data_IF_500983320764
#
_entry.id   IF_500983320764
#
_cell.length_a   1.000
_cell.length_b   1.000
_cell.length_c   1.000
_cell.angle_alpha   90.00
_cell.angle_beta   90.00
_cell.angle_gamma   90.00
#
_symmetry.space_group_name_H-M   'P 1'
#
loop_
_entity.id
_entity.type
_entity.pdbx_description
1 polymer ?
#
# COMPACT_ATOMS: atom_id res chain seq x y z
N UNK A 1 -37.02 -1.53 15.09
CA UNK A 1 -36.21 -2.69 15.34
C UNK A 1 -36.47 -2.86 17.28
N UNK A 2 -37.75 -3.59 17.56
CA UNK A 2 -37.83 -3.84 18.83
C UNK A 2 -36.62 -4.52 19.48
N UNK A 3 -36.36 -4.30 20.79
CA UNK A 3 -35.12 -4.84 21.52
C UNK A 3 -35.30 -6.40 21.52
N UNK A 4 -35.89 -7.30 21.46
CA UNK A 4 -36.27 -8.58 21.56
C UNK A 4 -36.24 -9.36 20.61
N UNK A 5 -35.77 -8.49 19.25
CA UNK A 5 -36.26 -9.21 17.93
C UNK A 5 -34.41 -8.89 17.50
N UNK A 6 -34.09 -7.83 18.13
CA UNK A 6 -32.75 -7.39 17.88
C UNK A 6 -31.73 -8.45 18.53
N UNK A 7 -31.80 -9.07 19.96
CA UNK A 7 -31.50 -10.20 20.56
C UNK A 7 -31.77 -11.12 20.06
N UNK A 8 -32.66 -11.60 19.47
CA UNK A 8 -33.16 -13.08 18.92
C UNK A 8 -32.13 -12.99 17.72
N UNK A 9 -32.38 -11.89 16.50
CA UNK A 9 -31.64 -11.89 15.49
C UNK A 9 -30.02 -12.27 16.35
N UNK A 10 -29.23 -11.73 16.84
CA UNK A 10 -27.90 -11.36 17.74
C UNK A 10 -27.92 -13.03 17.80
N UNK A 11 -28.49 -14.17 18.31
CA UNK A 11 -28.49 -15.40 18.79
C UNK A 11 -28.43 -15.79 17.96
N UNK A 12 -28.93 -15.86 16.62
CA UNK A 12 -28.97 -16.62 15.49
C UNK A 12 -27.84 -16.01 15.07
N UNK A 13 -27.44 -14.90 14.01
CA UNK A 13 -25.80 -15.17 14.08
C UNK A 13 -24.72 -15.67 15.06
N UNK A 14 -24.88 -15.80 16.06
CA UNK A 14 -23.78 -16.40 16.73
C UNK A 14 -23.64 -17.94 16.60
N UNK A 15 -24.52 -18.20 16.36
CA UNK A 15 -24.97 -19.65 16.11
C UNK A 15 -24.82 -20.89 14.62
N UNK A 16 -24.18 -19.27 13.82
CA UNK A 16 -24.47 -19.73 12.33
C UNK A 16 -23.34 -20.52 11.91
N UNK A 17 -22.04 -20.34 12.56
CA UNK A 17 -21.07 -21.66 12.12
C UNK A 17 -20.03 -21.89 13.50
N UNK A 18 -20.16 -22.84 13.17
CA UNK A 18 -19.18 -23.02 14.67
C UNK A 18 -17.62 -22.89 14.84
N UNK A 19 -16.93 -22.77 13.95
CA UNK A 19 -15.76 -21.56 13.77
C UNK A 19 -15.39 -20.57 14.08
N UNK A 20 -16.84 -19.58 13.82
CA UNK A 20 -17.05 -18.57 13.87
C UNK A 20 -17.88 -17.80 14.87
N UNK A 21 -16.79 -16.51 15.71
CA UNK A 21 -17.79 -16.24 16.78
C UNK A 21 -17.98 -15.08 16.53
N UNK A 22 -19.07 -14.18 16.96
CA UNK A 22 -19.86 -12.83 17.00
C UNK A 22 -19.74 -12.64 18.14
N UNK A 23 -18.77 -10.96 18.33
CA UNK A 23 -18.96 -9.92 19.49
C UNK A 23 -20.21 -9.42 19.01
N UNK A 24 -21.37 -8.76 20.22
CA UNK A 24 -22.47 -7.82 20.08
C UNK A 24 -22.32 -6.84 21.09
N UNK A 25 -22.09 -5.60 20.98
CA UNK A 25 -22.47 -4.28 22.26
C UNK A 25 -23.64 -3.77 22.26
N UNK A 26 -24.53 -3.87 22.87
CA UNK A 26 -25.84 -3.08 23.24
C UNK A 26 -26.13 -1.93 24.03
N UNK A 27 -26.06 -0.89 23.95
CA UNK A 27 -26.25 0.46 24.80
C UNK A 27 -27.16 1.53 23.97
N UNK A 28 -28.32 1.84 25.43
CA UNK A 28 -28.77 3.22 24.80
C UNK A 28 -27.86 4.23 24.42
N UNK A 29 -27.36 4.61 25.50
CA UNK A 29 -26.51 6.05 25.46
C UNK A 29 -25.10 6.18 24.20
N UNK A 30 -24.33 4.94 23.75
CA UNK A 30 -23.53 4.97 23.82
C UNK A 30 -22.81 3.83 22.65
N UNK A 31 -22.66 3.93 21.25
CA UNK A 31 -22.09 3.08 20.56
C UNK A 31 -20.88 3.03 19.91
N UNK A 32 -19.94 1.83 19.79
CA UNK A 32 -18.51 2.60 19.48
C UNK A 32 -19.11 2.58 17.45
N UNK A 33 -18.56 3.12 16.37
CA UNK A 33 -19.03 2.77 14.95
C UNK A 33 -17.31 3.19 14.66
N UNK A 34 -17.17 2.99 13.63
CA UNK A 34 -16.00 3.10 13.01
C UNK A 34 -14.97 4.49 13.52
N UNK A 35 -14.33 3.91 14.24
CA UNK A 35 -13.59 4.28 15.27
C UNK A 35 -13.73 5.70 15.53
N UNK A 36 -14.74 5.91 16.02
CA UNK A 36 -15.51 6.84 16.53
C UNK A 36 -16.79 6.22 18.01
N UNK A 37 -16.56 6.61 19.38
CA UNK A 37 -17.82 6.44 20.21
C UNK A 37 -18.83 7.40 19.93
N UNK A 38 -19.65 7.24 19.70
CA UNK A 38 -21.47 7.87 19.81
C UNK A 38 -21.52 7.95 20.82
N UNK A 39 -22.34 8.81 21.67
CA UNK A 39 -22.79 9.02 22.65
C UNK A 39 -23.57 10.64 23.20
N UNK A 40 -24.71 10.34 23.54
CA UNK A 40 -25.64 11.64 24.02
C UNK A 40 -25.46 12.10 24.87
N UNK A 41 -24.69 13.16 25.29
CA UNK A 41 -24.81 14.12 26.34
C UNK A 41 -25.28 15.73 25.74
N UNK A 42 -26.51 15.99 26.86
CA UNK A 42 -26.98 17.12 27.03
C UNK A 42 -28.28 17.23 25.64
N UNK A 43 -28.57 16.16 25.23
CA UNK A 43 -29.13 16.38 24.01
C UNK A 43 -27.92 16.83 22.60
N UNK A 44 -26.65 16.87 22.96
CA UNK A 44 -25.97 16.86 21.64
C UNK A 44 -25.37 15.44 21.52
N UNK A 45 -24.56 15.13 20.52
CA UNK A 45 -24.22 14.53 19.78
C UNK A 45 -22.61 14.16 20.44
N UNK A 46 -22.20 13.88 21.39
CA UNK A 46 -20.42 13.85 21.38
C UNK A 46 -19.93 12.51 20.85
N UNK A 47 -18.58 12.53 19.97
CA UNK A 47 -18.21 11.90 19.16
C UNK A 47 -16.52 11.74 19.24
N UNK A 48 -15.86 11.79 20.67
CA UNK A 48 -14.91 11.09 20.41
C UNK A 48 -13.91 9.97 19.66
N UNK A 49 -12.70 9.97 19.68
CA UNK A 49 -12.10 8.70 19.25
C UNK A 49 -11.53 7.92 19.91
N UNK A 50 -12.01 6.27 19.43
CA UNK A 50 -12.32 5.30 19.61
C UNK A 50 -11.02 4.13 18.97
N UNK A 51 -10.25 3.95 20.00
CA UNK A 51 -9.60 2.82 20.01
C UNK A 51 -10.04 1.22 20.04
N UNK A 52 -10.04 0.31 19.66
CA UNK A 52 -10.61 -1.18 19.68
C UNK A 52 -9.50 -1.50 20.86
N UNK A 53 -9.70 -2.65 21.55
CA UNK A 53 -8.86 -2.90 22.73
C UNK A 53 -8.03 -4.07 21.76
N UNK A 54 -8.23 -4.02 20.78
CA UNK A 54 -7.27 -5.08 20.10
C UNK A 54 -6.04 -4.19 19.14
N UNK A 55 -6.46 -3.32 19.51
CA UNK A 55 -6.06 -1.86 18.51
C UNK A 55 -4.78 -2.24 19.00
N UNK A 56 -3.25 -2.70 18.66
CA UNK A 56 -2.06 -2.76 19.35
C UNK A 56 -1.42 -1.66 19.01
N UNK A 57 -1.85 0.10 18.32
CA UNK A 57 -1.31 0.91 18.01
C UNK A 57 0.03 0.96 17.23
N UNK A 58 0.34 -0.44 16.52
CA UNK A 58 1.75 -0.41 15.97
C UNK A 58 1.52 -0.31 14.49
N UNK A 59 1.36 1.04 14.53
CA UNK A 59 1.89 1.38 12.45
C UNK A 59 3.26 0.73 12.24
N UNK A 60 4.21 1.11 11.21
CA UNK A 60 5.32 0.58 11.00
C UNK A 60 6.14 0.67 11.54
N UNK A 61 7.04 0.09 12.53
CA UNK A 61 8.68 0.54 12.79
C UNK A 61 9.04 1.60 11.98
N UNK A 62 10.18 2.45 12.83
CA UNK A 62 10.99 3.36 12.17
C UNK A 62 12.11 2.34 11.39
N UNK A 63 12.91 1.40 12.06
CA UNK A 63 13.47 0.47 11.64
C UNK A 63 13.30 -0.48 10.03
N UNK A 64 11.32 -0.50 10.26
CA UNK A 64 10.92 -1.14 8.77
C UNK A 64 11.77 -0.81 7.17
N UNK A 65 11.60 -2.34 6.65
CA UNK A 65 12.27 -2.14 5.42
C UNK A 65 11.47 -1.12 4.50
N UNK A 66 10.99 -0.24 4.65
CA UNK A 66 10.30 0.95 3.47
C UNK A 66 10.77 1.72 3.31
N UNK A 67 10.86 2.91 2.40
CA UNK A 67 11.35 3.86 1.32
C UNK A 67 11.34 4.95 2.76
N UNK A 68 12.24 5.60 3.19
CA UNK A 68 12.22 6.60 4.10
C UNK A 68 11.07 7.76 4.32
N UNK A 69 10.48 8.06 2.92
CA UNK A 69 9.43 8.99 2.57
C UNK A 69 8.06 8.42 2.98
N UNK A 70 7.93 7.31 3.29
CA UNK A 70 6.73 6.68 3.32
C UNK A 70 6.76 6.40 5.07
N UNK A 71 7.58 6.20 5.40
CA UNK A 71 8.07 6.27 7.12
C UNK A 71 7.66 7.16 7.20
N UNK A 72 8.10 8.52 7.10
CA UNK A 72 8.05 9.89 6.94
C UNK A 72 6.94 10.28 7.31
N UNK A 73 6.24 10.14 5.87
CA UNK A 73 4.91 10.84 5.56
C UNK A 73 3.77 10.04 7.01
N UNK A 74 3.99 8.71 7.58
CA UNK A 74 2.54 8.60 8.39
C UNK A 74 1.89 9.31 9.44
N UNK A 75 3.02 9.98 10.46
CA UNK A 75 2.55 10.47 11.63
C UNK A 75 1.22 11.68 10.88
N UNK A 76 1.56 12.84 10.43
CA UNK A 76 0.72 13.89 9.81
C UNK A 76 -0.27 13.46 9.49
N UNK A 77 -0.57 12.66 9.03
CA UNK A 77 -1.87 11.54 8.31
C UNK A 77 -2.83 11.11 9.27
N UNK A 78 -2.14 10.54 10.47
CA UNK A 78 -2.72 9.95 11.57
C UNK A 78 -2.64 11.06 12.58
N UNK A 79 -2.24 12.29 12.64
CA UNK A 79 -2.82 13.21 13.56
C UNK A 79 -4.11 14.03 13.23
N UNK A 80 -3.74 14.53 11.74
CA UNK A 80 -5.13 15.04 10.41
C UNK A 80 -5.93 14.23 10.69
N UNK A 81 -6.00 12.80 10.92
CA UNK A 81 -7.68 11.94 10.50
C UNK A 81 -7.71 12.52 12.71
N UNK A 82 -6.91 12.51 13.71
CA UNK A 82 -7.65 12.61 14.67
C UNK A 82 -8.54 14.23 14.84
N UNK A 83 -7.56 14.91 14.05
CA UNK A 83 -8.37 16.29 13.97
C UNK A 83 -9.90 16.52 13.65
N UNK A 84 -10.07 15.59 12.49
CA UNK A 84 -11.45 15.55 11.87
C UNK A 84 -12.32 14.46 12.94
N UNK A 85 -11.94 13.92 13.69
CA UNK A 85 -12.45 13.04 14.36
C UNK A 85 -13.15 13.85 15.49
N UNK A 86 -12.26 14.34 16.48
CA UNK A 86 -12.59 15.04 17.57
C UNK A 86 -13.29 16.21 17.15
N UNK A 87 -14.23 17.07 18.30
CA UNK A 87 -14.45 18.24 17.78
C UNK A 87 -14.96 19.17 18.75
N UNK A 88 -13.58 19.08 19.57
CA UNK A 88 -12.98 20.15 20.75
C UNK A 88 -11.69 19.84 20.95
N UNK A 89 -11.04 20.92 20.59
CA UNK A 89 -9.55 20.90 20.82
C UNK A 89 -9.10 20.50 22.02
N UNK A 90 -9.71 20.71 23.19
CA UNK A 90 -9.66 19.48 24.55
C UNK A 90 -9.26 18.16 24.04
N UNK A 91 -10.10 17.41 23.52
CA UNK A 91 -10.10 16.04 23.06
C UNK A 91 -9.00 16.18 21.92
N UNK A 92 -8.84 16.64 21.01
CA UNK A 92 -7.82 16.68 20.12
C UNK A 92 -6.54 16.78 20.70
N UNK A 93 -6.09 17.65 22.09
CA UNK A 93 -4.68 17.57 22.12
C UNK A 93 -4.90 16.05 23.06
N UNK A 94 -5.51 15.37 23.66
CA UNK A 94 -5.59 14.31 24.35
C UNK A 94 -5.16 13.47 23.36
N UNK A 95 -5.92 12.81 22.48
CA UNK A 95 -5.84 12.34 21.52
C UNK A 95 -4.30 12.15 20.52
N UNK A 96 -3.99 13.56 20.61
CA UNK A 96 -2.51 13.84 19.26
C UNK A 96 -1.74 13.67 20.47
N UNK A 97 -1.69 13.86 22.05
CA UNK A 97 -0.24 13.22 22.93
C UNK A 97 -0.21 11.51 23.01
N UNK A 98 -1.51 11.45 22.92
CA UNK A 98 -1.87 9.94 23.18
C UNK A 98 -0.50 9.10 21.84
N UNK A 99 -1.59 9.07 20.52
CA UNK A 99 -0.80 9.09 19.17
C UNK A 99 0.73 9.45 19.01
N UNK A 100 1.31 10.18 19.65
CA UNK A 100 2.53 11.11 19.81
C UNK A 100 3.57 9.90 20.43
N UNK A 101 3.06 9.71 21.66
CA UNK A 101 3.42 8.69 22.77
C UNK A 101 4.09 6.79 21.41
N UNK A 102 2.56 6.58 21.06
CA UNK A 102 2.84 5.63 19.92
C UNK A 102 3.78 5.79 19.12
N UNK A 103 3.93 6.73 18.10
CA UNK A 103 4.57 6.79 17.50
C UNK A 103 6.24 7.14 17.95
N UNK A 104 6.44 7.57 19.52
CA UNK A 104 7.30 7.27 19.96
C UNK A 104 8.11 6.34 20.15
N UNK A 105 7.47 5.23 20.85
CA UNK A 105 7.10 4.46 21.21
C UNK A 105 7.74 2.94 20.30
N UNK A 106 7.02 3.45 18.82
CA UNK A 106 7.55 2.34 17.72
C UNK A 106 9.13 3.11 17.21
N UNK A 107 9.28 3.50 17.63
CA UNK A 107 11.02 4.07 17.05
C UNK A 107 11.09 5.73 16.43
N UNK A 108 9.79 6.60 16.05
CA UNK A 108 10.27 7.55 15.34
C UNK A 108 11.04 8.63 16.23
N UNK A 109 11.34 9.30 15.23
CA UNK A 109 12.36 10.30 15.66
C UNK A 109 11.51 11.31 16.18
N UNK A 110 11.46 12.45 17.72
CA UNK A 110 10.97 13.24 18.12
C UNK A 110 10.67 14.20 17.29
N UNK A 111 11.18 14.59 16.70
CA UNK A 111 11.34 16.07 15.92
C UNK A 111 10.32 15.82 14.77
N UNK A 112 10.26 14.61 14.55
CA UNK A 112 9.67 14.46 13.30
C UNK A 112 8.12 14.11 13.10
N UNK A 113 7.70 13.83 14.66
CA UNK A 113 6.74 13.40 15.24
C UNK A 113 5.74 15.15 16.05
N UNK A 114 7.23 16.12 16.71
CA UNK A 114 6.87 17.26 17.04
C UNK A 114 6.64 18.04 15.66
N UNK A 115 7.31 18.01 14.83
CA UNK A 115 6.79 18.70 13.40
C UNK A 115 5.17 18.02 12.73
N UNK A 116 5.01 17.18 12.85
CA UNK A 116 3.35 16.39 12.82
C UNK A 116 2.38 17.02 13.58
N UNK A 117 3.06 17.06 14.63
CA UNK A 117 2.30 17.70 15.66
C UNK A 117 1.22 18.82 15.58
N UNK A 118 2.83 19.96 15.14
CA UNK A 118 2.91 21.43 15.17
C UNK A 118 1.72 22.06 13.87
N UNK A 119 2.32 21.06 12.54
CA UNK A 119 1.75 21.31 11.90
C UNK A 119 -0.13 20.86 11.65
N UNK A 120 -0.21 20.07 12.51
CA UNK A 120 -1.46 19.47 12.65
C UNK A 120 -2.23 20.31 13.90
N UNK A 121 -1.49 20.69 14.62
CA UNK A 121 -2.27 21.93 15.41
C UNK A 121 -3.00 23.19 15.08
N UNK A 122 -2.00 23.57 13.74
CA UNK A 122 -2.79 24.76 13.09
C UNK A 122 -3.27 24.85 12.34
N UNK A 123 -3.84 23.76 11.73
CA UNK A 123 -5.09 23.50 11.09
C UNK A 123 -6.32 23.22 12.23
N UNK A 124 -7.33 24.08 11.54
CA UNK A 124 -8.82 23.68 12.05
C UNK A 124 -9.82 22.35 11.69
N UNK A 125 -10.60 22.25 12.96
CA UNK A 125 -11.48 21.18 12.10
C UNK A 125 -12.10 21.23 11.01
N UNK A 126 -12.53 22.85 10.50
CA UNK A 126 -13.40 23.35 9.61
C UNK A 126 -12.48 22.70 8.23
N UNK A 127 -11.47 23.31 8.19
CA UNK A 127 -10.52 23.48 7.66
C UNK A 127 -10.32 21.71 6.75
N UNK A 128 -9.94 20.90 8.01
CA UNK A 128 -9.47 19.92 7.92
C UNK A 128 -10.44 18.44 7.48
N UNK A 129 -11.66 19.07 7.29
CA UNK A 129 -13.18 18.52 6.83
C UNK A 129 -13.16 18.50 5.24
N UNK A 130 -12.00 19.64 4.58
CA UNK A 130 -12.28 19.78 3.34
C UNK A 130 -11.33 19.54 2.62
N UNK A 131 -12.14 18.65 1.94
CA UNK A 131 -11.64 17.65 0.38
C UNK A 131 -9.99 18.51 0.03
N UNK A 132 -9.06 17.68 -0.31
CA UNK A 132 -8.35 18.44 -0.59
C UNK A 132 -8.17 18.27 -2.74
N UNK A 133 -7.88 19.00 -3.48
CA UNK A 133 -8.12 18.76 -4.82
C UNK A 133 -6.87 17.73 -5.33
N UNK A 134 -7.42 16.98 -5.90
CA UNK A 134 -6.35 15.79 -6.32
C UNK A 134 -5.03 16.64 -7.11
N UNK A 135 -4.08 16.47 -7.02
CA UNK A 135 -3.04 16.84 -8.07
C UNK A 135 -2.73 15.76 -8.92
N UNK A 136 -3.11 15.85 -10.18
CA UNK A 136 -2.37 15.17 -10.88
C UNK A 136 -1.09 15.70 -11.60
N UNK A 137 0.10 14.72 -11.38
CA UNK A 137 1.19 14.68 -12.01
C UNK A 137 1.56 14.01 -13.44
N UNK A 138 2.02 14.70 -14.69
CA UNK A 138 2.33 14.22 -15.48
C UNK A 138 3.96 13.74 -15.76
N UNK A 139 4.51 13.39 -14.76
CA UNK A 139 5.83 13.15 -14.34
C UNK A 139 5.92 11.96 -14.64
N UNK A 140 6.95 11.55 -15.80
CA UNK A 140 7.62 9.53 -15.69
C UNK A 140 7.70 9.57 -14.50
N UNK A 141 6.96 8.24 -14.44
CA UNK A 141 7.25 7.19 -13.05
C UNK A 141 8.24 6.19 -13.48
N UNK A 142 9.43 6.55 -12.27
CA UNK A 142 9.98 5.40 -12.46
C UNK A 142 10.34 4.16 -11.50
N UNK A 143 9.52 3.57 -11.95
CA UNK A 143 9.00 2.51 -11.11
C UNK A 143 10.73 1.09 -10.85
N UNK A 144 10.72 1.03 -9.37
CA UNK A 144 11.82 0.79 -8.73
C UNK A 144 11.45 -0.48 -7.72
N UNK A 145 11.79 -1.60 -7.41
CA UNK A 145 11.86 -2.43 -6.51
C UNK A 145 12.43 -1.92 -5.07
N UNK A 146 11.76 -1.53 -4.27
CA UNK A 146 12.49 -1.09 -2.42
C UNK A 146 13.14 -2.17 -2.13
N UNK A 147 14.52 -1.74 -1.90
CA UNK A 147 15.75 -2.55 -1.56
C UNK A 147 16.53 -1.87 -0.06
N UNK A 148 16.84 -1.68 1.22
CA UNK A 148 17.73 -0.99 1.37
C UNK A 148 19.01 -0.50 0.85
N UNK A 149 19.73 -1.44 0.61
CA UNK A 149 20.70 -1.52 -0.54
C UNK A 149 21.14 -1.21 -1.64
N UNK A 150 19.54 -0.86 -2.29
CA UNK A 150 19.30 -0.46 -3.47
C UNK A 150 19.02 0.94 -3.76
N UNK A 151 19.30 2.38 -2.51
CA UNK A 151 19.04 3.21 -2.47
C UNK A 151 20.01 4.10 -3.74
N UNK A 152 21.59 3.20 -3.75
CA UNK A 152 22.56 3.90 -4.70
C UNK A 152 22.03 3.58 -6.08
N UNK A 153 20.96 2.56 -6.45
CA UNK A 153 20.61 3.07 -8.01
C UNK A 153 19.21 4.16 -8.48
N UNK A 154 18.99 4.79 -7.27
CA UNK A 154 17.83 6.06 -7.51
C UNK A 154 18.75 6.96 -7.85
N UNK A 155 20.15 7.52 -6.95
CA UNK A 155 21.31 8.36 -7.11
C UNK A 155 21.94 8.45 -8.52
N UNK A 156 22.23 7.29 -8.70
CA UNK A 156 23.28 6.91 -10.41
C UNK A 156 21.82 7.27 -11.63
N UNK A 157 20.97 7.18 -11.10
CA UNK A 157 19.66 7.12 -12.36
C UNK A 157 19.66 8.58 -12.46
N UNK A 158 19.18 9.33 -11.29
CA UNK A 158 19.17 10.62 -11.04
C UNK A 158 20.11 11.89 -11.55
N UNK A 159 21.77 11.04 -11.39
CA UNK A 159 22.62 12.09 -11.36
C UNK A 159 22.73 11.73 -12.85
N UNK A 160 22.41 10.88 -13.53
CA UNK A 160 23.34 10.46 -14.90
C UNK A 160 22.09 10.80 -15.90
N UNK A 161 21.09 11.71 -15.50
CA UNK A 161 19.62 11.62 -16.37
C UNK A 161 19.99 12.65 -17.45
N UNK A 162 20.95 13.47 -17.50
CA UNK A 162 21.68 14.33 -19.07
C UNK A 162 22.25 13.11 -19.86
N UNK A 163 22.33 11.71 -19.46
CA UNK A 163 22.81 11.05 -20.35
C UNK A 163 21.60 10.69 -21.18
N UNK A 164 20.42 10.37 -20.48
CA UNK A 164 19.09 9.96 -20.87
C UNK A 164 18.38 11.06 -21.96
N UNK A 165 18.42 12.10 -21.75
CA UNK A 165 18.38 13.70 -22.04
C UNK A 165 19.18 13.94 -23.33
N UNK A 166 20.79 13.14 -23.95
CA UNK A 166 20.98 13.50 -24.76
C UNK A 166 20.78 12.78 -25.88
N UNK A 167 19.97 11.90 -25.91
CA UNK A 167 18.98 10.93 -26.83
C UNK A 167 17.91 11.36 -26.89
N UNK A 168 17.38 12.19 -28.41
CA UNK A 168 16.26 12.43 -28.85
C UNK A 168 14.97 12.21 -28.20
N UNK A 169 14.63 10.89 -28.25
CA UNK A 169 13.47 10.14 -28.30
C UNK A 169 13.65 10.19 -26.43
N UNK A 170 14.33 9.68 -25.94
CA UNK A 170 14.77 9.36 -24.26
C UNK A 170 14.24 10.84 -23.78
N UNK A 171 14.76 11.70 -24.84
CA UNK A 171 14.54 13.18 -23.57
C UNK A 171 12.54 13.50 -23.72
N UNK A 172 11.95 13.28 -24.75
CA UNK A 172 10.94 12.76 -24.89
C UNK A 172 10.18 12.83 -23.67
N UNK A 173 10.53 11.26 -22.88
CA UNK A 173 9.71 10.68 -21.77
C UNK A 173 10.73 11.70 -20.82
N UNK A 174 11.79 11.58 -20.78
CA UNK A 174 12.35 11.91 -19.71
C UNK A 174 13.14 13.89 -19.56
N UNK A 175 12.27 14.43 -19.99
CA UNK A 175 12.47 16.24 -20.08
C UNK A 175 12.81 16.53 -18.40
N UNK A 176 12.24 15.66 -17.89
CA UNK A 176 11.90 16.21 -16.26
C UNK A 176 12.64 15.40 -15.31
N UNK A 177 13.33 15.17 -14.31
CA UNK A 177 13.19 14.10 -13.84
C UNK A 177 12.45 13.32 -13.21
N UNK A 178 12.56 11.92 -13.28
CA UNK A 178 11.03 10.92 -13.09
C UNK A 178 11.13 11.00 -11.38
N UNK A 179 9.27 10.78 -11.21
CA UNK A 179 8.78 10.77 -9.95
C UNK A 179 9.67 9.22 -9.71
N UNK A 180 10.14 8.60 -9.05
CA UNK A 180 10.82 7.07 -8.30
C UNK A 180 10.10 6.80 -7.22
N UNK A 181 9.11 5.70 -7.66
CA UNK A 181 8.07 5.13 -7.55
C UNK A 181 8.51 4.11 -7.08
N UNK A 182 8.42 3.07 -5.59
CA UNK A 182 8.98 1.97 -4.87
C UNK A 182 7.86 0.96 -4.81
N UNK A 183 7.95 -0.46 -6.02
CA UNK A 183 6.95 -1.26 -5.32
C UNK A 183 7.63 -2.53 -4.74
N UNK A 184 7.02 -3.25 -3.50
CA UNK A 184 7.58 -4.14 -2.74
C UNK A 184 8.69 -4.86 -2.89
N UNK A 185 9.07 -5.39 -2.57
CA UNK A 185 10.03 -6.70 -2.46
C UNK A 185 9.21 -7.95 -2.31
N UNK A 186 9.59 -9.25 -3.01
CA UNK A 186 8.86 -10.12 -2.77
C UNK A 186 9.67 -10.66 -0.93
N UNK A 187 8.41 -10.94 0.04
CA UNK A 187 8.30 -11.20 1.10
C UNK A 187 8.41 -13.01 1.45
N UNK A 188 8.77 -13.69 1.97
CA UNK A 188 8.62 -14.94 2.49
C UNK A 188 7.26 -15.73 1.56
N UNK A 189 6.52 -14.97 2.01
CA UNK A 189 5.20 -15.17 2.12
C UNK A 189 4.65 -15.39 0.84
N UNK A 190 5.16 -14.39 -0.28
CA UNK A 190 5.59 -14.47 -1.75
C UNK A 190 6.06 -15.40 -2.17
N UNK A 191 7.35 -16.15 -1.71
CA UNK A 191 8.41 -17.12 -2.03
C UNK A 191 8.04 -18.83 -2.24
N UNK A 192 7.03 -18.58 -0.61
CA UNK A 192 6.72 -19.79 -0.01
C UNK A 192 4.99 -20.23 -0.71
N UNK A 193 4.08 -19.38 -0.35
CA UNK A 193 2.43 -19.52 -0.90
C UNK A 193 2.21 -19.35 -2.01
N UNK A 194 2.16 -20.25 -2.73
CA UNK A 194 1.49 -20.18 -4.18
C UNK A 194 0.40 -20.67 -4.00
N UNK A 195 -1.26 -20.10 -4.41
CA UNK A 195 -1.96 -19.96 -4.91
C UNK A 195 -2.47 -21.25 -5.97
N UNK A 196 -1.24 -21.80 -6.59
CA UNK A 196 -1.61 -22.61 -7.84
C UNK A 196 -1.16 -23.85 -7.85
N UNK A 197 -1.68 -24.65 -7.60
CA UNK A 197 -1.50 -26.10 -8.22
C UNK A 197 -0.82 -26.35 -9.73
N UNK A 198 0.61 -27.09 -9.69
CA UNK A 198 1.46 -26.86 -10.74
C UNK A 198 0.58 -27.51 -12.12
N UNK A 199 0.15 -27.40 -12.41
CA UNK A 199 -0.41 -28.40 -13.71
C UNK A 199 0.98 -28.54 -14.99
N UNK A 200 1.35 -29.88 -15.44
CA UNK A 200 2.05 -30.10 -15.74
C UNK A 200 2.29 -29.06 -17.31
N UNK A 201 3.49 -27.93 -17.31
CA UNK A 201 3.47 -27.18 -18.32
C UNK A 201 4.18 -27.72 -19.69
N UNK A 202 3.19 -27.53 -20.79
CA UNK A 202 3.86 -28.14 -21.91
C UNK A 202 5.35 -27.13 -22.88
N UNK A 203 5.95 -28.04 -22.70
CA UNK A 203 7.43 -27.30 -23.20
C UNK A 203 7.13 -25.97 -24.28
N UNK A 204 8.35 -25.57 -24.43
CA UNK A 204 8.43 -24.38 -25.69
C UNK A 204 7.51 -22.79 -24.90
N UNK A 205 8.03 -21.90 -25.58
CA UNK A 205 7.33 -20.63 -25.46
C UNK A 205 6.19 -20.16 -24.99
N UNK A 206 5.45 -19.17 -24.66
CA UNK A 206 3.95 -18.84 -24.46
C UNK A 206 3.74 -17.74 -23.77
N UNK A 207 2.72 -16.86 -24.34
CA UNK A 207 2.28 -15.63 -23.74
C UNK A 207 2.08 -16.15 -22.00
N UNK A 208 2.42 -15.36 -21.20
CA UNK A 208 1.86 -15.35 -20.29
C UNK A 208 0.15 -14.56 -19.86
N UNK A 209 -0.06 -14.33 -20.81
CA UNK A 209 -1.74 -13.81 -20.52
C UNK A 209 -1.75 -13.34 -19.46
N UNK A 210 -1.27 -11.92 -19.02
CA UNK A 210 -1.32 -11.15 -18.04
C UNK A 210 -2.00 -10.08 -19.02
N UNK A 211 -2.84 -9.32 -18.32
CA UNK A 211 -4.04 -8.01 -18.74
C UNK A 211 -3.13 -6.95 -19.74
N UNK A 212 -1.95 -6.67 -18.76
CA UNK A 212 -0.88 -5.96 -19.02
C UNK A 212 0.29 -6.01 -19.95
N UNK A 213 0.42 -7.08 -20.14
CA UNK A 213 1.80 -7.93 -20.94
C UNK A 213 2.15 -7.57 -22.49
N UNK A 214 2.74 -6.25 -22.03
CA UNK A 214 3.49 -5.81 -23.64
C UNK A 214 4.18 -6.89 -24.43
N UNK A 215 5.06 -7.43 -23.92
CA UNK A 215 5.59 -8.44 -24.54
C UNK A 215 5.00 -9.84 -24.84
N UNK A 216 3.68 -10.12 -24.53
CA UNK A 216 2.72 -11.11 -24.66
C UNK A 216 2.78 -11.32 -26.48
N UNK A 217 2.54 -10.04 -26.95
CA UNK A 217 2.54 -9.71 -28.76
C UNK A 217 3.78 -10.33 -29.35
N UNK A 218 4.76 -10.39 -28.68
CA UNK A 218 5.82 -10.24 -29.49
C UNK A 218 6.68 -11.80 -29.14
N UNK A 219 5.82 -12.75 -28.37
CA UNK A 219 6.26 -13.86 -27.95
C UNK A 219 5.67 -14.98 -29.09
N UNK A 220 6.52 -15.62 -29.56
CA UNK A 220 6.22 -17.01 -30.66
C UNK A 220 6.16 -18.16 -30.38
N UNK A 221 4.69 -18.98 -29.70
CA UNK A 221 4.40 -20.06 -29.58
C UNK A 221 5.15 -21.22 -30.21
N UNK A 222 6.44 -21.93 -29.75
CA UNK A 222 7.06 -22.99 -30.14
C UNK A 222 7.91 -23.50 -29.27
N UNK A 223 8.17 -24.92 -29.34
CA UNK A 223 8.73 -25.64 -29.12
C UNK A 223 10.43 -26.09 -29.62
N UNK A 224 10.53 -25.16 -30.62
CA UNK A 224 11.80 -25.46 -31.23
C UNK A 224 12.31 -24.24 -32.37
N UNK A 225 13.51 -23.98 -32.01
CA UNK A 225 14.16 -23.10 -32.33
C UNK A 225 15.36 -22.89 -34.18
N UNK A 226 14.53 -22.83 -35.03
CA UNK A 226 15.54 -23.05 -36.27
C UNK A 226 16.55 -22.18 -36.25
N UNK A 227 17.56 -22.88 -36.30
CA UNK A 227 19.09 -21.88 -36.56
C UNK A 227 19.69 -22.59 -37.90
N UNK A 228 20.78 -21.22 -38.25
CA UNK A 228 21.04 -22.10 -39.57
C UNK A 228 22.06 -23.35 -39.21
N UNK A 229 22.65 -23.63 -37.95
CA UNK A 229 22.95 -24.85 -37.97
C UNK A 229 22.41 -26.07 -37.38
N UNK A 230 20.87 -26.05 -37.41
CA UNK A 230 20.03 -26.87 -37.31
C UNK A 230 19.00 -26.49 -36.45
N UNK A 231 18.18 -27.52 -35.55
CA UNK A 231 16.62 -27.44 -34.72
C UNK A 231 17.32 -27.61 -33.57
N UNK A 232 16.64 -26.57 -32.71
CA UNK A 232 17.09 -26.71 -31.35
C UNK A 232 15.57 -26.76 -30.73
N UNK A 233 15.42 -28.00 -29.50
CA UNK A 233 14.33 -28.23 -28.79
C UNK A 233 14.28 -27.21 -27.85
N UNK A 234 12.96 -27.15 -27.41
CA UNK A 234 12.70 -26.13 -25.96
C UNK A 234 12.19 -27.43 -24.92
N UNK A 235 13.24 -27.84 -24.17
CA UNK A 235 12.75 -29.00 -23.18
C UNK A 235 11.93 -28.52 -21.86
N UNK A 236 12.08 -27.35 -21.83
CA UNK A 236 11.28 -26.38 -20.63
C UNK A 236 10.39 -25.47 -21.36
N UNK A 237 9.37 -24.88 -20.24
CA UNK A 237 8.34 -24.10 -20.39
C UNK A 237 8.16 -22.77 -20.06
N UNK A 238 8.75 -21.73 -21.00
CA UNK A 238 8.99 -20.26 -21.17
C UNK A 238 7.39 -19.21 -21.31
N UNK A 239 7.64 -18.27 -20.47
CA UNK A 239 6.74 -17.43 -20.64
C UNK A 239 7.52 -15.56 -20.77
N UNK A 240 6.58 -14.83 -21.02
CA UNK A 240 6.87 -13.38 -21.11
C UNK A 240 7.54 -13.21 -19.46
N UNK A 241 7.12 -14.03 -18.58
CA UNK A 241 7.54 -13.62 -17.25
C UNK A 241 8.97 -14.24 -16.46
N UNK A 242 9.24 -15.49 -17.52
CA UNK A 242 10.53 -15.76 -17.06
C UNK A 242 11.85 -15.41 -16.87
N UNK A 243 12.59 -15.64 -16.35
CA UNK A 243 13.94 -14.97 -16.25
C UNK A 243 15.04 -15.61 -16.12
N UNK A 244 16.00 -15.03 -16.71
CA UNK A 244 17.85 -15.41 -17.05
C UNK A 244 17.43 -16.34 -18.69
N UNK A 245 16.44 -14.97 -19.56
CA UNK A 245 16.73 -16.17 -20.33
C UNK A 245 17.83 -15.59 -21.46
N UNK A 246 18.12 -16.45 -22.53
CA UNK A 246 18.96 -16.63 -23.69
C UNK A 246 17.51 -16.00 -24.64
N UNK A 247 17.25 -14.93 -25.30
CA UNK A 247 16.10 -14.22 -26.20
C UNK A 247 16.79 -14.56 -27.66
N UNK A 248 16.16 -14.98 -28.66
CA UNK A 248 16.66 -15.08 -29.70
C UNK A 248 15.59 -14.06 -30.51
N UNK A 249 16.03 -12.77 -31.21
CA UNK A 249 14.89 -12.59 -32.21
C UNK A 249 15.18 -12.69 -33.60
N UNK A 250 14.45 -12.52 -34.29
CA UNK A 250 14.13 -12.91 -35.89
C UNK A 250 13.51 -11.27 -36.50
N UNK A 251 14.28 -10.73 -37.35
CA UNK A 251 13.72 -9.61 -38.36
C UNK A 251 12.47 -9.99 -39.31
N UNK A 252 12.05 -9.88 -38.86
CA UNK A 252 10.99 -9.98 -40.61
C UNK A 252 11.30 -8.95 -41.10
#
# INVERSE_FOLDING_TARGET
MPLDDLKNYIGFVKTFHPSISFTSEISASTVNFLGIKISIRDRFLHSPVYFKPTDSHTYWTYTSSHPHSCKRSIPFPQMLRLRRLCQDDIDFREQCLRMHDFFVSTGYPLEEVDDACNRVSKISRTDALIPMPEQSSQRTKLMMTYHPHNLVARKIVLNNLSILQADPDAREVFDEPPLVVYRRAKNIRDMLVRSRISASHASGTRPCRRPRCKTCTYVSQSSEINTPRGVFLIADSFTCTSRNLIIICYCL
#
